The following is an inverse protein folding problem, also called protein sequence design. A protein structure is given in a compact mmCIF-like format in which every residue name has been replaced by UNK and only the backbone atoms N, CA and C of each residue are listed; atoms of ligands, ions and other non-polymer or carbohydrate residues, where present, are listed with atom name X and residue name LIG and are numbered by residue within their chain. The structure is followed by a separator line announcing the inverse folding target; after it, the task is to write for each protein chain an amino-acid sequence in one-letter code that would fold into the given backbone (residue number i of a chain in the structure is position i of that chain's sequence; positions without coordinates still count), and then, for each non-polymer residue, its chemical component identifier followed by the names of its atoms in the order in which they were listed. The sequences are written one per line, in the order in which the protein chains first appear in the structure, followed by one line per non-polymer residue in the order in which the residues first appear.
data_IF_267156466109
#
_entry.id   IF_267156466109
#
_cell.length_a   1.000
_cell.length_b   1.000
_cell.length_c   1.000
_cell.angle_alpha   90.00
_cell.angle_beta   90.00
_cell.angle_gamma   90.00
#
_symmetry.space_group_name_H-M   'P 1'
#
loop_
_entity.id
_entity.type
_entity.pdbx_description
1 polymer ?
#
# COMPACT_ATOMS: atom_id res chain seq x y z
N UNK A 1 27.17 10.30 7.51
CA UNK A 1 25.91 11.27 7.99
C UNK A 1 25.10 10.46 8.35
N UNK A 2 24.00 11.14 9.18
CA UNK A 2 22.61 10.02 9.80
C UNK A 2 21.72 10.31 8.06
N UNK A 3 21.63 9.05 7.82
CA UNK A 3 20.54 9.01 7.68
C UNK A 3 18.60 8.94 7.50
N UNK A 4 18.34 10.37 7.98
CA UNK A 4 17.35 10.66 8.36
C UNK A 4 15.51 9.65 7.44
N UNK A 5 15.71 9.32 5.97
CA UNK A 5 15.12 8.89 5.48
C UNK A 5 15.07 6.90 5.73
N UNK A 6 16.13 6.25 6.34
CA UNK A 6 16.43 5.35 6.87
C UNK A 6 15.45 5.33 8.26
N UNK A 7 16.04 5.93 9.25
CA UNK A 7 15.71 6.50 10.37
C UNK A 7 13.98 6.04 10.12
N UNK A 8 13.27 7.40 9.67
CA UNK A 8 11.81 7.59 9.36
C UNK A 8 11.11 6.50 8.76
N UNK A 9 11.79 5.66 8.07
CA UNK A 9 11.74 4.15 7.32
C UNK A 9 11.09 3.28 8.46
N UNK A 10 12.37 2.85 9.25
CA UNK A 10 12.47 1.79 10.10
C UNK A 10 11.56 2.46 11.73
N UNK A 11 11.37 3.88 11.89
CA UNK A 11 10.53 4.32 12.52
C UNK A 11 8.62 4.14 12.66
N UNK A 12 8.34 4.35 11.32
CA UNK A 12 7.33 3.72 10.38
C UNK A 12 6.85 2.24 10.48
N UNK A 13 8.18 1.31 9.91
CA UNK A 13 7.54 0.46 10.10
C UNK A 13 7.36 -0.78 11.35
N UNK A 14 8.57 -0.10 12.72
CA UNK A 14 8.75 -0.75 13.81
C UNK A 14 7.49 -0.32 15.35
N UNK A 15 7.02 1.52 15.12
CA UNK A 15 6.36 1.50 15.66
C UNK A 15 4.90 2.37 15.45
N UNK A 16 4.97 2.30 13.89
CA UNK A 16 3.82 3.52 13.23
C UNK A 16 4.14 4.59 13.39
N UNK A 17 5.31 5.04 13.83
CA UNK A 17 5.59 6.50 13.93
C UNK A 17 6.32 7.57 12.61
N UNK A 18 5.87 8.60 12.22
CA UNK A 18 6.72 9.64 11.72
C UNK A 18 7.66 10.38 12.39
N UNK A 19 8.96 10.42 11.61
CA UNK A 19 9.97 11.62 12.02
C UNK A 19 9.95 12.49 10.84
N UNK A 20 9.85 14.04 11.26
CA UNK A 20 9.78 15.03 10.25
C UNK A 20 11.14 15.99 10.20
N UNK A 21 11.18 15.91 8.83
CA UNK A 21 13.08 17.23 9.23
C UNK A 21 13.55 17.90 8.22
N UNK A 22 13.85 19.00 8.76
CA UNK A 22 14.01 20.18 8.22
C UNK A 22 15.01 19.94 6.88
N UNK A 23 14.69 20.09 5.80
CA UNK A 23 14.65 19.70 4.00
C UNK A 23 15.20 18.48 3.85
N UNK A 24 14.14 17.74 4.88
CA UNK A 24 13.98 15.72 4.62
C UNK A 24 13.82 15.52 3.46
N UNK A 25 13.92 16.81 1.88
CA UNK A 25 13.12 15.97 0.58
C UNK A 25 14.37 15.72 -0.69
N UNK A 26 15.67 16.03 0.24
CA UNK A 26 16.64 16.01 -0.51
C UNK A 26 17.44 14.39 0.10
N UNK A 27 16.62 13.00 -0.79
CA UNK A 27 17.31 12.09 -0.08
C UNK A 27 18.29 11.76 -1.12
N UNK A 28 19.77 11.12 -0.96
CA UNK A 28 21.19 10.90 -1.80
C UNK A 28 20.83 9.33 -2.49
N UNK A 29 21.54 8.90 -3.13
CA UNK A 29 21.70 7.80 -3.69
C UNK A 29 21.93 6.68 -2.80
N UNK A 30 23.04 7.19 -1.61
CA UNK A 30 23.27 6.19 -0.32
C UNK A 30 22.51 6.01 0.00
N UNK A 31 21.78 6.41 0.59
CA UNK A 31 20.64 6.64 1.45
C UNK A 31 19.00 6.09 0.75
N UNK A 32 18.63 6.11 -0.27
CA UNK A 32 18.21 4.90 -1.18
C UNK A 32 18.77 3.39 -0.89
N UNK A 33 20.11 3.39 -1.26
CA UNK A 33 20.42 2.10 -1.44
C UNK A 33 20.58 1.16 0.46
N UNK A 34 20.61 1.91 1.64
CA UNK A 34 20.16 1.93 3.25
C UNK A 34 18.70 1.47 2.87
N UNK A 35 18.45 1.90 2.07
CA UNK A 35 16.55 1.64 2.61
C UNK A 35 16.62 0.83 1.71
N UNK A 36 16.88 0.07 0.91
CA UNK A 36 16.52 -1.05 -0.39
C UNK A 36 17.34 -2.32 0.43
N UNK A 37 18.39 -1.90 1.14
CA UNK A 37 19.05 -3.27 1.74
C UNK A 37 17.51 -3.43 3.48
N UNK A 38 17.48 -2.28 3.67
CA UNK A 38 16.31 -2.75 4.93
C UNK A 38 15.17 -3.22 4.47
N UNK A 39 14.21 -2.81 3.35
CA UNK A 39 13.24 -3.37 2.76
C UNK A 39 13.40 -4.72 2.01
N UNK A 40 14.24 -4.84 1.55
CA UNK A 40 14.47 -6.31 1.45
C UNK A 40 15.13 -7.46 2.60
N UNK A 41 15.31 -7.00 3.51
CA UNK A 41 15.19 -7.85 4.86
C UNK A 41 13.61 -7.52 5.81
N UNK A 42 12.85 -6.50 5.56
CA UNK A 42 11.97 -7.01 6.13
C UNK A 42 11.13 -7.86 5.19
N UNK A 43 11.19 -7.79 3.53
CA UNK A 43 10.54 -8.34 2.69
C UNK A 43 10.77 -10.02 3.41
N UNK A 44 12.18 -10.24 3.25
CA UNK A 44 12.19 -11.74 3.37
C UNK A 44 11.81 -11.86 4.88
N UNK A 45 11.31 -11.26 5.81
CA UNK A 45 10.89 -11.29 6.88
C UNK A 45 9.72 -12.30 7.26
N UNK A 46 8.43 -10.85 6.16
CA UNK A 46 7.39 -10.99 5.67
C UNK A 46 7.51 -12.12 5.17
N UNK A 47 7.71 -12.64 4.20
CA UNK A 47 7.95 -13.41 3.03
C UNK A 47 7.54 -15.31 3.84
N UNK A 48 8.53 -15.37 5.29
CA UNK A 48 8.47 -16.48 5.45
C UNK A 48 6.85 -17.11 5.91
N UNK A 49 5.73 -15.64 6.33
CA UNK A 49 4.66 -16.37 6.81
C UNK A 49 3.69 -16.21 5.51
N UNK A 50 4.41 -15.85 4.32
CA UNK A 50 3.40 -15.93 3.21
C UNK A 50 2.66 -17.19 3.10
N UNK A 51 1.56 -17.06 1.97
CA UNK A 51 0.95 -18.15 1.47
C UNK A 51 1.43 -18.78 0.39
N UNK A 52 1.96 -20.19 0.06
CA UNK A 52 2.26 -20.33 -1.31
C UNK A 52 3.87 -20.10 -1.51
N UNK A 53 4.13 -19.90 -2.87
CA UNK A 53 5.91 -19.28 -3.09
C UNK A 53 5.72 -18.02 -2.84
N UNK A 54 6.05 -17.24 -2.08
CA UNK A 54 6.04 -15.80 -2.49
C UNK A 54 6.55 -14.96 -4.39
N UNK A 55 6.44 -14.02 -4.34
CA UNK A 55 7.27 -13.87 -5.69
C UNK A 55 8.37 -13.34 -5.32
N UNK A 56 9.47 -12.68 -6.08
CA UNK A 56 10.88 -12.14 -5.85
C UNK A 56 10.50 -10.83 -5.16
N UNK A 57 11.48 -10.26 -4.46
CA UNK A 57 11.24 -8.85 -3.61
C UNK A 57 11.88 -7.56 -5.25
N UNK A 58 10.91 -6.69 -5.60
CA UNK A 58 11.18 -5.44 -6.04
C UNK A 58 11.78 -4.71 -5.74
N UNK A 59 12.62 -4.58 -5.42
CA UNK A 59 13.58 -3.27 -4.81
C UNK A 59 13.42 -1.90 -5.47
N UNK A 60 12.60 -2.04 -6.67
CA UNK A 60 12.44 -0.61 -6.81
C UNK A 60 11.26 -0.21 -6.49
N UNK A 61 10.30 -0.55 -6.81
CA UNK A 61 8.47 -0.72 -6.17
C UNK A 61 8.77 -0.46 -4.83
N UNK A 62 9.52 -1.03 -3.99
CA UNK A 62 9.74 -1.07 -2.34
C UNK A 62 10.35 0.09 -2.34
N UNK A 63 11.59 0.42 -3.09
CA UNK A 63 11.88 2.30 -2.46
C UNK A 63 11.12 3.25 -2.83
N UNK A 64 10.55 2.89 -4.03
CA UNK A 64 9.14 3.83 -4.75
C UNK A 64 8.03 4.14 -3.23
N UNK A 65 7.81 3.28 -2.87
CA UNK A 65 6.57 3.15 -1.90
C UNK A 65 7.32 3.47 -0.74
N UNK A 66 8.48 3.85 -0.66
CA UNK A 66 9.32 4.04 0.86
C UNK A 66 9.24 5.71 0.79
N UNK A 67 9.39 6.28 -0.67
CA UNK A 67 9.89 7.25 -1.20
C UNK A 67 8.40 8.25 -1.17
N UNK A 68 7.60 7.74 -1.26
CA UNK A 68 5.68 7.84 -1.27
C UNK A 68 5.99 8.46 -0.18
N UNK A 69 5.60 7.64 0.70
CA UNK A 69 5.37 7.56 2.07
C UNK A 69 5.75 8.63 2.79
N UNK A 70 7.57 8.82 2.66
CA UNK A 70 8.50 9.30 3.37
C UNK A 70 8.32 10.87 2.86
N UNK A 71 8.28 11.33 1.88
CA UNK A 71 7.66 12.69 1.03
C UNK A 71 6.12 13.00 1.55
N UNK A 72 5.34 12.16 1.53
CA UNK A 72 3.61 12.67 1.43
C UNK A 72 4.26 12.79 3.10
N UNK A 73 4.90 12.24 3.82
CA UNK A 73 4.72 12.70 5.71
C UNK A 73 5.06 13.95 5.96
N UNK A 74 6.49 14.15 5.45
CA UNK A 74 7.34 15.53 4.89
C UNK A 74 6.27 16.89 4.24
N UNK A 75 5.85 16.39 3.41
CA UNK A 75 4.99 17.60 2.69
C UNK A 75 3.53 17.46 3.64
N UNK A 76 3.00 16.98 4.38
CA UNK A 76 1.82 16.86 5.37
C UNK A 76 1.93 18.32 6.68
N UNK A 77 3.53 18.18 6.68
CA UNK A 77 3.63 19.23 7.82
C UNK A 77 4.45 20.67 7.10
N UNK A 78 5.50 20.27 6.36
CA UNK A 78 5.90 21.17 5.68
C UNK A 78 5.71 21.61 4.19
N UNK A 79 4.88 22.18 4.43
CA UNK A 79 4.41 22.63 2.87
C UNK A 79 5.06 24.00 2.30
N UNK A 80 6.15 23.67 1.85
CA UNK A 80 6.91 25.25 1.17
C UNK A 80 7.34 24.98 -0.12
N UNK A 81 6.40 24.09 -0.88
CA UNK A 81 5.92 23.63 -2.39
C UNK A 81 4.63 23.88 -2.38
N UNK A 82 4.42 24.33 -4.00
CA UNK A 82 3.20 24.75 -4.62
C UNK A 82 2.42 23.24 -5.18
N UNK A 83 0.83 23.31 -5.59
CA UNK A 83 0.17 22.21 -6.00
C UNK A 83 0.72 21.41 -6.94
N UNK A 84 1.45 22.41 -7.99
CA UNK A 84 2.01 22.22 -9.50
C UNK A 84 2.92 21.66 -8.92
N UNK A 85 3.96 21.45 -8.35
CA UNK A 85 4.92 21.00 -8.04
C UNK A 85 4.84 19.51 -7.57
N UNK A 86 4.13 19.37 -7.17
CA UNK A 86 2.95 17.65 -6.29
C UNK A 86 3.58 16.27 -7.04
N UNK A 87 3.20 16.25 -8.50
CA UNK A 87 3.42 16.05 -9.26
C UNK A 87 4.83 14.77 -9.61
N UNK A 88 5.72 15.76 -9.46
CA UNK A 88 7.47 15.84 -9.91
C UNK A 88 7.85 15.45 -8.19
N UNK A 89 7.54 15.89 -6.97
CA UNK A 89 7.91 14.97 -5.80
C UNK A 89 7.04 13.55 -5.31
N UNK A 90 6.18 13.32 -5.95
CA UNK A 90 5.64 12.25 -5.64
C UNK A 90 5.17 11.42 -7.19
N UNK A 91 6.24 11.17 -7.57
CA UNK A 91 6.20 10.52 -9.23
C UNK A 91 4.88 9.16 -9.33
N UNK A 92 4.75 8.78 -10.33
CA UNK A 92 3.83 7.15 -9.80
C UNK A 92 5.50 6.40 -10.29
N UNK A 93 5.08 5.22 -9.50
CA UNK A 93 6.10 4.12 -9.99
C UNK A 93 6.27 3.83 -11.76
N UNK A 94 7.57 3.80 -11.86
CA UNK A 94 7.99 3.52 -13.47
C UNK A 94 8.26 1.93 -13.39
N UNK A 95 8.13 0.99 -11.86
CA UNK A 95 8.05 -0.23 -12.74
C UNK A 95 6.11 -0.71 -12.26
N UNK A 96 6.24 -1.71 -13.88
CA UNK A 96 4.90 -2.55 -13.67
C UNK A 96 4.20 -3.07 -12.56
N UNK A 97 3.01 -2.58 -12.56
CA UNK A 97 2.23 -3.11 -11.04
C UNK A 97 2.11 -4.81 -11.27
N UNK A 98 3.27 -5.29 -11.20
CA UNK A 98 3.26 -7.00 -10.91
C UNK A 98 2.81 -7.72 -9.35
N UNK A 99 2.67 -8.75 -9.47
CA UNK A 99 2.56 -9.05 -7.67
C UNK A 99 3.75 -9.24 -7.00
N UNK A 100 4.88 -9.13 -7.52
CA UNK A 100 6.18 -8.65 -7.04
C UNK A 100 6.41 -7.27 -6.39
N UNK A 101 6.05 -6.62 -7.67
CA UNK A 101 5.69 -5.21 -6.97
C UNK A 101 5.01 -4.45 -6.05
N UNK A 102 3.62 -5.49 -6.23
CA UNK A 102 2.55 -5.20 -5.22
C UNK A 102 2.90 -5.58 -3.50
N UNK A 103 3.52 -6.69 -3.80
CA UNK A 103 4.02 -6.89 -2.65
C UNK A 103 5.29 -6.46 -1.75
N UNK A 104 6.11 -5.73 -2.67
CA UNK A 104 7.26 -5.08 -2.23
C UNK A 104 6.89 -3.45 -2.08
N UNK A 105 6.04 -2.48 -2.71
CA UNK A 105 5.52 -1.27 -2.72
C UNK A 105 5.45 -1.39 -0.91
N UNK A 106 4.62 -2.49 -1.18
CA UNK A 106 2.83 -2.50 0.21
C UNK A 106 3.59 -2.49 1.37
N UNK A 107 5.19 -3.31 1.56
CA UNK A 107 5.87 -3.14 2.61
C UNK A 107 5.49 -1.40 3.43
N UNK A 108 5.77 -0.52 2.33
CA UNK A 108 5.34 0.84 3.08
C UNK A 108 4.15 1.54 2.46
N UNK A 109 3.70 1.06 1.24
CA UNK A 109 2.59 2.19 1.18
C UNK A 109 0.98 1.81 1.88
N UNK A 110 0.93 0.43 2.46
CA UNK A 110 0.05 -0.26 3.81
C UNK A 110 0.05 1.50 4.36
N UNK A 111 0.47 2.44 4.91
CA UNK A 111 0.46 3.11 5.94
C UNK A 111 0.28 4.48 5.34
N UNK A 112 -0.09 4.75 3.96
CA UNK A 112 -0.40 5.72 3.03
C UNK A 112 -1.79 5.92 3.04
N UNK A 113 -2.94 4.94 3.33
CA UNK A 113 -4.00 5.07 4.19
C UNK A 113 -4.02 6.19 5.49
N UNK A 114 -3.52 6.04 6.14
CA UNK A 114 -3.53 6.42 7.60
C UNK A 114 -3.25 7.92 7.09
N UNK A 115 -1.93 8.06 6.74
CA UNK A 115 -1.41 9.63 6.32
C UNK A 115 -2.64 10.21 5.43
N UNK A 116 -3.31 9.78 4.34
CA UNK A 116 -4.57 10.44 3.22
C UNK A 116 -5.44 11.17 4.99
N UNK A 117 -6.01 10.19 5.64
CA UNK A 117 -7.14 10.55 6.52
C UNK A 117 -6.61 11.75 7.49
N UNK A 118 -5.00 11.45 7.74
CA UNK A 118 -4.76 12.56 8.68
C UNK A 118 -4.46 13.77 7.92
N UNK A 119 -4.31 13.58 6.90
CA UNK A 119 -4.27 15.15 5.92
C UNK A 119 -5.92 15.25 5.64
N UNK A 120 -6.55 14.71 4.95
CA UNK A 120 -8.45 15.11 5.13
C UNK A 120 -8.66 15.63 6.48
N UNK A 121 -7.67 15.25 8.12
CA UNK A 121 -8.66 15.73 8.90
C UNK A 121 -8.13 17.34 9.02
N UNK A 122 -6.79 17.82 8.42
CA UNK A 122 -6.23 19.01 8.34
C UNK A 122 -6.95 19.73 7.35
N UNK A 123 -6.89 19.49 6.23
CA UNK A 123 -7.73 20.42 5.38
C UNK A 123 -8.43 19.33 4.20
N UNK A 124 -9.77 19.11 3.84
CA UNK A 124 -10.03 17.94 2.97
C UNK A 124 -10.09 18.67 1.53
N UNK A 125 -9.47 19.55 1.76
CA UNK A 125 -9.59 20.45 -0.17
C UNK A 125 -8.16 20.29 0.00
N UNK A 126 -7.01 19.74 0.35
CA UNK A 126 -5.86 19.62 0.28
C UNK A 126 -5.28 18.87 -1.05
N UNK A 127 -4.51 19.16 -2.14
CA UNK A 127 -4.37 18.49 -3.48
C UNK A 127 -3.51 17.67 -3.52
N UNK A 128 -2.87 18.11 -2.30
CA UNK A 128 -1.98 16.04 -2.12
C UNK A 128 -2.54 15.06 -1.87
N UNK A 129 -4.21 14.95 -1.49
CA UNK A 129 -4.68 14.18 -1.26
C UNK A 129 -5.24 13.21 -2.81
N UNK A 130 -6.06 13.58 -3.39
CA UNK A 130 -6.12 13.35 -4.03
C UNK A 130 -4.85 12.48 -5.65
N UNK A 131 -3.73 12.69 -5.08
CA UNK A 131 -2.47 12.63 -5.82
C UNK A 131 -2.07 10.99 -4.90
N UNK A 132 -2.38 11.12 -3.62
CA UNK A 132 -1.52 10.03 -2.82
C UNK A 132 -3.46 8.86 -3.14
N UNK A 133 -4.12 9.33 -3.64
CA UNK A 133 -5.55 8.60 -3.77
C UNK A 133 -5.36 7.58 -4.96
N UNK A 134 -4.75 8.32 -5.76
CA UNK A 134 -4.42 8.13 -7.61
C UNK A 134 -3.45 6.48 -7.15
N UNK A 135 -2.49 6.94 -6.21
CA UNK A 135 -1.37 5.90 -5.59
C UNK A 135 -1.87 4.80 -5.42
N UNK A 136 -2.97 5.32 -4.27
CA UNK A 136 -3.96 4.00 -3.56
C UNK A 136 -4.47 3.40 -4.56
N UNK A 137 -5.63 3.68 -5.77
CA UNK A 137 -6.13 3.02 -6.85
C UNK A 137 -5.26 2.48 -7.42
N UNK A 138 -4.37 2.66 -8.04
CA UNK A 138 -3.14 1.67 -8.47
C UNK A 138 -2.29 0.70 -7.50
N UNK A 139 -1.76 0.98 -6.58
CA UNK A 139 -1.42 -0.16 -5.53
C UNK A 139 -2.75 -0.36 -4.65
N UNK A 140 -3.67 -1.26 -5.57
CA UNK A 140 -4.99 -1.59 -4.28
C UNK A 140 -4.92 -2.26 -3.38
N UNK A 141 -3.58 -3.32 -3.65
CA UNK A 141 -3.64 -4.36 -2.27
C UNK A 141 -3.00 -3.36 -0.88
N UNK A 142 -1.99 -2.25 -1.07
CA UNK A 142 -2.00 -1.62 0.00
C UNK A 142 -3.57 -0.49 0.53
N UNK A 143 -4.46 -0.32 -0.27
CA UNK A 143 -5.64 0.90 -0.19
C UNK A 143 -6.48 -0.39 0.80
N UNK A 144 -6.58 -1.78 0.88
CA UNK A 144 -7.69 -2.49 1.06
C UNK A 144 -8.23 -1.85 2.52
N UNK A 145 -7.22 -1.07 3.66
CA UNK A 145 -8.11 -0.49 4.73
C UNK A 145 -8.81 1.09 4.47
N UNK A 146 -8.22 1.34 3.35
CA UNK A 146 -8.80 2.58 2.73
C UNK A 146 -10.66 2.34 2.11
N UNK A 147 -11.24 3.44 2.23
CA UNK A 147 -12.17 3.21 0.89
C UNK A 147 -12.10 2.63 -0.46
N UNK A 148 -11.79 1.87 -1.04
CA UNK A 148 -11.10 1.03 -2.43
C UNK A 148 -12.16 1.15 -3.64
N UNK A 149 -12.32 1.98 -4.49
CA UNK A 149 -12.80 1.99 -5.49
C UNK A 149 -13.06 0.95 -6.36
N UNK A 150 -13.72 0.02 -6.53
CA UNK A 150 -13.43 -1.10 -7.07
C UNK A 150 -13.51 -1.07 -8.71
N UNK A 151 -14.33 0.14 -9.69
CA UNK A 151 -14.21 0.39 -10.75
C UNK A 151 -13.24 0.31 -11.27
N UNK A 152 -12.63 -0.31 -12.35
CA UNK A 152 -11.43 0.34 -13.45
C UNK A 152 -10.45 -0.21 -12.95
N UNK A 153 -10.61 -1.45 -11.33
CA UNK A 153 -9.23 -1.70 -11.01
C UNK A 153 -8.51 -2.88 -11.92
N UNK A 154 -7.26 -2.80 -12.01
CA UNK A 154 -6.92 -4.05 -12.49
C UNK A 154 -6.61 -5.24 -11.66
N UNK A 155 -7.26 -6.47 -11.58
CA UNK A 155 -6.95 -7.46 -10.84
C UNK A 155 -5.99 -8.33 -11.49
N UNK A 156 -5.47 -8.43 -12.65
CA UNK A 156 -4.88 -9.20 -13.77
C UNK A 156 -3.55 -9.45 -12.28
N UNK A 157 -2.74 -8.74 -11.75
CA UNK A 157 -1.80 -9.12 -11.04
C UNK A 157 -2.52 -10.11 -9.91
N UNK A 158 -3.21 -10.28 -9.58
CA UNK A 158 -3.89 -11.47 -8.30
C UNK A 158 -4.23 -12.91 -9.21
N UNK A 159 -4.49 -12.82 -10.53
CA UNK A 159 -4.96 -13.35 -11.59
C UNK A 159 -3.55 -14.78 -11.46
N UNK A 160 -2.27 -13.50 -11.78
CA UNK A 160 -1.19 -14.15 -12.01
C UNK A 160 -0.40 -15.17 -10.94
N UNK A 161 -0.88 -14.91 -9.14
CA UNK A 161 0.01 -14.99 -8.64
C UNK A 161 -0.90 -15.43 -7.60
N UNK A 162 -0.93 -16.87 -6.88
CA UNK A 162 -1.48 -17.22 -5.87
C UNK A 162 -1.34 -16.49 -4.47
N UNK A 163 0.07 -16.49 -4.40
CA UNK A 163 0.55 -15.73 -2.92
C UNK A 163 -0.06 -14.78 -2.60
N UNK A 164 0.14 -13.52 -3.46
CA UNK A 164 -0.80 -12.34 -3.79
C UNK A 164 -2.06 -12.56 -3.92
N UNK A 165 -2.93 -13.29 -4.44
CA UNK A 165 -4.79 -13.49 -4.29
C UNK A 165 -4.74 -13.82 -2.75
N UNK A 166 -4.00 -14.99 -2.22
CA UNK A 166 -4.34 -15.43 -0.84
C UNK A 166 -4.43 -14.16 0.07
N UNK A 167 -3.48 -13.68 -0.17
CA UNK A 167 -3.02 -12.31 1.04
C UNK A 167 -3.87 -11.26 0.77
N UNK A 168 -4.55 -10.88 -0.75
CA UNK A 168 -5.34 -9.92 -0.73
C UNK A 168 -6.67 -10.45 0.00
N UNK A 169 -7.19 -11.49 0.06
CA UNK A 169 -8.55 -12.25 0.54
C UNK A 169 -8.05 -11.92 2.18
N UNK A 170 -7.05 -12.24 2.65
CA UNK A 170 -6.96 -12.46 3.26
C UNK A 170 -7.28 -11.07 4.39
N UNK A 171 -6.50 -10.20 3.94
CA UNK A 171 -6.88 -8.63 4.07
C UNK A 171 -8.37 -8.09 3.69
N UNK A 172 -8.90 -8.47 2.85
CA UNK A 172 -10.15 -7.96 2.53
C UNK A 172 -10.97 -8.56 3.94
N UNK A 173 -10.83 -10.17 4.42
CA UNK A 173 -11.45 -10.15 5.31
C UNK A 173 -11.20 -9.37 6.82
N UNK A 174 -9.91 -9.46 6.79
CA UNK A 174 -9.22 -9.09 8.12
C UNK A 174 -9.86 -7.37 8.26
N UNK A 175 -10.00 -6.94 7.10
CA UNK A 175 -10.91 -5.16 7.14
C UNK A 175 -12.64 -4.93 7.05
N UNK A 176 -12.81 -6.38 6.60
CA UNK A 176 -14.60 -6.49 6.38
C UNK A 176 -14.85 -6.17 5.28
N UNK A 177 -13.98 -6.03 4.30
CA UNK A 177 -14.06 -5.25 3.19
C UNK A 177 -14.94 -6.33 2.09
N UNK A 178 -15.62 -6.20 0.92
CA UNK A 178 -16.06 -7.00 0.33
C UNK A 178 -15.75 -6.56 -1.34
N UNK A 179 -15.45 -7.67 -2.35
CA UNK A 179 -14.99 -7.45 -3.78
C UNK A 179 -16.27 -6.64 -4.04
N UNK A 180 -16.31 -5.69 -5.37
CA UNK A 180 -17.26 -5.38 -5.95
C UNK A 180 -17.79 -7.03 -6.90
N UNK A 181 -19.21 -7.02 -6.57
CA UNK A 181 -19.98 -8.31 -7.03
C UNK A 181 -19.49 -8.38 -8.89
N UNK A 182 -19.19 -7.48 -9.88
CA UNK A 182 -18.47 -7.94 -10.75
C UNK A 182 -16.88 -8.68 -10.61
N UNK A 183 -16.59 -8.73 -9.81
CA UNK A 183 -15.12 -9.05 -9.57
C UNK A 183 -14.67 -10.73 -8.93
N UNK A 184 -15.55 -11.29 -10.06
CA UNK A 184 -15.89 -13.01 -10.00
C UNK A 184 -14.75 -13.42 -9.44
N UNK A 185 -13.90 -13.20 -9.52
CA UNK A 185 -12.18 -14.12 -9.62
C UNK A 185 -12.34 -14.08 -7.87
N UNK A 186 -12.37 -12.98 -6.92
CA UNK A 186 -12.12 -12.75 -5.83
C UNK A 186 -13.08 -13.80 -5.24
N UNK A 187 -14.78 -13.64 -5.65
CA UNK A 187 -15.74 -14.22 -4.89
C UNK A 187 -15.19 -15.61 -5.18
N UNK A 188 -14.91 -16.48 -6.23
CA UNK A 188 -14.83 -17.61 -6.16
C UNK A 188 -13.93 -17.92 -5.22
N UNK A 189 -12.53 -17.01 -5.22
CA UNK A 189 -11.14 -17.44 -4.29
C UNK A 189 -11.47 -17.40 -2.65
N UNK A 190 -12.51 -16.45 -2.29
CA UNK A 190 -13.03 -16.13 -0.41
C UNK A 190 -13.75 -17.22 -0.68
N UNK A 191 -14.92 -18.27 -1.24
CA UNK A 191 -16.15 -18.77 -1.42
C UNK A 191 -15.18 -20.33 -1.26
N UNK A 192 -13.94 -20.63 -2.03
CA UNK A 192 -12.98 -21.60 -1.84
C UNK A 192 -12.24 -21.55 -0.65
N UNK A 193 -12.18 -20.49 0.29
CA UNK A 193 -10.85 -19.96 1.41
C UNK A 193 -12.35 -20.31 2.78
N UNK A 194 -13.34 -20.00 2.59
CA UNK A 194 -13.94 -19.94 3.70
C UNK A 194 -14.76 -21.13 3.57
N UNK A 195 -14.79 -22.30 2.91
CA UNK A 195 -15.49 -23.45 3.06
C UNK A 195 -16.32 -23.57 3.40
N UNK A 196 -17.38 -24.43 4.06
CA UNK A 196 -18.71 -24.58 4.59
C UNK A 196 -18.81 -23.53 5.75
N UNK A 197 -18.08 -22.51 6.03
CA UNK A 197 -18.64 -21.40 6.55
C UNK A 197 -18.87 -20.13 6.08
N UNK A 198 -18.62 -20.01 4.66
CA UNK A 198 -19.27 -19.52 3.78
C UNK A 198 -20.67 -18.83 3.99
N UNK A 199 -21.78 -20.02 4.05
CA UNK A 199 -23.47 -19.72 5.05
C UNK A 199 -23.07 -18.87 5.61
N UNK A 200 -22.07 -18.64 7.05
CA UNK A 200 -22.70 -18.09 8.11
C UNK A 200 -22.26 -16.50 7.95
N UNK A 201 -21.14 -16.13 7.01
CA UNK A 201 -21.15 -14.57 6.92
C UNK A 201 -21.88 -14.48 5.40
N UNK A 202 -22.06 -14.82 4.94
CA UNK A 202 -23.36 -14.36 3.84
C UNK A 202 -25.14 -14.24 4.39
N UNK A 203 -25.10 -14.82 5.80
CA UNK A 203 -26.40 -15.17 6.37
C UNK A 203 -26.64 -13.96 7.38
N UNK A 204 -25.33 -13.18 7.86
CA UNK A 204 -25.29 -12.14 8.86
C UNK A 204 -25.77 -11.06 8.23
N UNK A 205 -26.92 -9.99 8.92
CA UNK A 205 -27.28 -8.73 8.13
C UNK A 205 -26.46 -7.72 8.48
N UNK A 206 -25.72 -7.33 7.09
CA UNK A 206 -24.40 -6.45 6.93
C UNK A 206 -23.19 -7.34 6.42
N UNK A 207 -23.30 -8.43 6.02
CA UNK A 207 -21.89 -9.03 5.63
C UNK A 207 -21.81 -9.75 4.68
N UNK A 208 -23.07 -9.74 4.00
CA UNK A 208 -22.95 -9.74 1.67
C UNK A 208 -24.48 -9.73 2.15
N UNK A 209 -25.38 -8.42 1.40
CA UNK A 209 -25.94 -8.25 0.33
C UNK A 209 -25.99 -7.26 -0.96
N UNK A 210 -26.20 -8.29 -1.84
CA UNK A 210 -26.67 -8.42 -3.04
C UNK A 210 -25.83 -9.74 -4.33
N UNK A 211 -27.02 -10.19 -4.29
CA UNK A 211 -26.94 -11.06 -5.38
C UNK A 211 -28.27 -10.46 -6.11
#
# INVERSE_FOLDING_TARGET
MTNHFLQTIQRVRRHEEVILWDNGLVISQSDEGEVAGFLADEYRREALDYPFVPPAFDEAAACWGARTVYTAAQLGLFRQHKPDDLPALLPPCANPVSAAAMLSADLMLRFLPDLVLFLTQIDADDPLIPLLEKHLHTWHFSAIAYPVIWDDLDLTPLTQDPCLCQRYIDRLLAHNKQPAPTATLLWNSINAALGDHARQLTQTPGYFHQL
#
